data_IF_645216440456
#
_entry.id   IF_645216440456
#
_cell.length_a   1.000
_cell.length_b   1.000
_cell.length_c   1.000
_cell.angle_alpha   90.00
_cell.angle_beta   90.00
_cell.angle_gamma   90.00
#
_symmetry.space_group_name_H-M   'P 1'
#
loop_
_entity.id
_entity.type
_entity.pdbx_description
1 polymer ?
#
# COMPACT_ATOMS: atom_id res chain seq x y z
N UNK A 1 19.14 -18.26 -62.16
CA UNK A 1 19.69 -18.49 -61.15
C UNK A 1 19.10 -17.27 -60.06
N UNK A 2 19.11 -16.18 -60.25
CA UNK A 2 18.72 -14.97 -59.22
C UNK A 2 17.56 -15.07 -58.56
N UNK A 3 16.52 -15.67 -59.19
CA UNK A 3 15.14 -15.93 -59.23
C UNK A 3 14.72 -17.06 -57.99
N UNK A 4 15.77 -17.79 -58.05
CA UNK A 4 15.96 -19.13 -57.18
C UNK A 4 16.23 -18.10 -55.31
N UNK A 5 17.48 -17.29 -55.19
CA UNK A 5 18.59 -16.73 -54.64
C UNK A 5 17.54 -15.41 -53.89
N UNK A 6 16.64 -14.94 -54.58
CA UNK A 6 15.40 -13.83 -53.96
C UNK A 6 14.68 -14.71 -53.28
N UNK A 7 14.12 -15.79 -53.95
CA UNK A 7 12.85 -16.69 -52.99
C UNK A 7 13.66 -17.11 -51.89
N UNK A 8 14.60 -17.98 -51.82
CA UNK A 8 15.33 -18.06 -50.68
C UNK A 8 15.57 -17.33 -49.21
N UNK A 9 15.92 -16.06 -49.73
CA UNK A 9 16.38 -14.88 -48.91
C UNK A 9 14.94 -13.82 -47.83
N UNK A 10 13.83 -13.99 -49.22
CA UNK A 10 12.47 -13.55 -48.66
C UNK A 10 12.18 -14.54 -47.28
N UNK A 11 11.98 -16.09 -47.64
CA UNK A 11 11.60 -17.25 -46.76
C UNK A 11 12.27 -16.96 -45.02
N UNK A 12 13.84 -16.52 -45.54
CA UNK A 12 14.68 -16.60 -45.01
C UNK A 12 14.14 -15.00 -44.05
N UNK A 13 14.17 -14.00 -44.52
CA UNK A 13 13.75 -12.97 -43.31
C UNK A 13 12.24 -13.18 -42.97
N UNK A 14 11.52 -13.63 -43.34
CA UNK A 14 9.88 -14.08 -42.89
C UNK A 14 10.25 -15.03 -41.46
N UNK A 15 11.43 -16.27 -41.79
CA UNK A 15 11.73 -17.38 -40.79
C UNK A 15 11.96 -16.20 -39.28
N UNK A 16 13.33 -15.09 -40.03
CA UNK A 16 13.87 -14.39 -38.67
C UNK A 16 12.69 -13.36 -37.78
N UNK A 17 11.80 -12.67 -38.97
CA UNK A 17 10.89 -12.03 -37.81
C UNK A 17 9.65 -12.60 -36.96
N UNK A 18 9.31 -14.46 -37.68
CA UNK A 18 8.74 -14.67 -36.73
C UNK A 18 9.30 -15.31 -35.37
N UNK A 19 11.13 -15.66 -35.70
CA UNK A 19 11.45 -16.10 -34.18
C UNK A 19 11.59 -14.92 -33.74
N UNK A 20 11.59 -13.80 -34.30
CA UNK A 20 11.63 -12.48 -32.80
C UNK A 20 10.30 -12.09 -32.54
N UNK A 21 9.11 -12.43 -33.23
CA UNK A 21 8.15 -12.15 -32.42
C UNK A 21 8.22 -12.54 -31.40
N UNK A 22 8.06 -14.11 -31.33
CA UNK A 22 8.08 -15.50 -30.87
C UNK A 22 8.75 -15.32 -29.71
N UNK A 23 10.29 -14.33 -29.64
CA UNK A 23 10.54 -13.96 -28.52
C UNK A 23 10.45 -12.95 -27.84
N UNK A 24 9.84 -12.02 -28.20
CA UNK A 24 9.08 -10.62 -27.99
C UNK A 24 7.45 -11.20 -27.08
N UNK A 25 6.93 -12.34 -27.63
CA UNK A 25 6.12 -12.35 -26.74
C UNK A 25 6.02 -13.44 -25.76
N UNK A 26 7.06 -13.68 -25.36
CA UNK A 26 7.74 -14.00 -23.77
C UNK A 26 8.38 -13.38 -22.96
N UNK A 27 8.48 -12.27 -23.46
CA UNK A 27 8.93 -11.11 -22.60
C UNK A 27 7.25 -10.01 -22.44
N UNK A 28 6.26 -10.66 -22.38
CA UNK A 28 5.14 -9.85 -21.84
C UNK A 28 4.61 -10.70 -20.55
N UNK A 29 5.72 -10.85 -19.91
CA UNK A 29 5.40 -11.50 -18.51
C UNK A 29 5.56 -10.47 -17.33
N UNK A 30 4.38 -10.01 -16.78
CA UNK A 30 3.93 -10.19 -15.07
C UNK A 30 4.19 -8.44 -15.06
N UNK A 31 3.58 -7.83 -15.74
CA UNK A 31 3.20 -6.55 -14.30
C UNK A 31 1.84 -6.70 -13.44
N UNK A 32 1.95 -7.68 -13.13
CA UNK A 32 0.97 -8.32 -11.98
C UNK A 32 1.08 -6.96 -11.02
N UNK A 33 0.35 -5.94 -10.98
CA UNK A 33 0.19 -4.76 -9.76
C UNK A 33 0.77 -5.68 -8.61
N UNK A 34 2.00 -5.67 -8.07
CA UNK A 34 2.38 -6.00 -6.78
C UNK A 34 2.30 -5.00 -5.72
N UNK A 35 1.56 -5.47 -4.37
CA UNK A 35 1.15 -4.52 -3.65
C UNK A 35 2.43 -3.91 -3.19
N UNK A 36 2.55 -2.39 -2.22
CA UNK A 36 4.04 -2.35 -1.36
C UNK A 36 4.48 -4.07 -0.09
N UNK A 37 3.68 -4.15 -0.03
CA UNK A 37 3.89 -5.36 1.31
C UNK A 37 3.88 -6.86 0.46
N UNK A 38 4.01 -6.72 -1.02
CA UNK A 38 4.95 -8.03 -1.08
C UNK A 38 5.86 -7.77 -1.83
N UNK A 39 6.21 -7.02 -1.96
CA UNK A 39 8.14 -6.69 -2.80
C UNK A 39 8.89 -6.49 -1.62
N UNK A 40 10.29 -6.41 -2.04
CA UNK A 40 11.36 -5.77 -0.84
C UNK A 40 11.47 -4.52 -0.89
N UNK A 41 12.11 -4.29 0.34
CA UNK A 41 12.06 -2.62 0.25
C UNK A 41 13.77 -2.54 0.98
N UNK A 42 14.28 -1.31 0.01
CA UNK A 42 15.75 -1.18 1.13
C UNK A 42 15.20 -0.23 2.38
N UNK A 43 15.74 -0.76 3.22
CA UNK A 43 15.62 0.04 4.67
C UNK A 43 16.21 -0.93 6.19
N UNK A 44 15.71 0.18 7.34
CA UNK A 44 16.48 -0.75 8.32
C UNK A 44 15.17 -0.40 9.58
N UNK A 45 15.37 -2.25 9.98
CA UNK A 45 14.75 -2.56 11.42
C UNK A 45 15.56 -1.64 12.74
N UNK A 46 15.26 -1.24 13.82
CA UNK A 46 15.29 -0.71 14.91
C UNK A 46 14.70 -1.86 16.28
N UNK A 47 15.38 -2.94 16.53
CA UNK A 47 15.07 -3.98 17.64
C UNK A 47 15.07 -3.25 19.16
N UNK A 48 14.18 -3.87 20.22
CA UNK A 48 14.06 -3.28 20.98
C UNK A 48 14.89 -3.10 22.15
N UNK A 49 15.71 -3.97 21.84
CA UNK A 49 16.91 -4.34 22.84
C UNK A 49 18.44 -3.18 22.11
N UNK A 50 18.21 -1.86 20.76
CA UNK A 50 18.63 -0.88 20.33
C UNK A 50 19.49 -1.32 19.29
N UNK A 51 19.84 -2.34 18.83
CA UNK A 51 20.33 -2.90 17.53
C UNK A 51 19.75 -2.48 16.21
N UNK A 52 20.32 -2.09 15.34
CA UNK A 52 20.01 -1.70 14.17
C UNK A 52 20.13 -2.64 13.19
N UNK A 53 18.98 -3.16 12.10
CA UNK A 53 19.98 -4.09 11.34
C UNK A 53 18.83 -3.55 9.55
N UNK A 54 20.28 -3.69 8.76
CA UNK A 54 19.90 -2.84 7.45
C UNK A 54 20.18 -4.16 6.60
N UNK A 55 18.87 -4.06 4.75
CA UNK A 55 18.65 -4.80 4.32
C UNK A 55 17.48 -4.60 3.45
N UNK A 56 17.41 -5.50 3.32
CA UNK A 56 15.81 -5.83 1.87
C UNK A 56 14.90 -5.78 3.33
N UNK A 57 13.91 -5.47 3.01
CA UNK A 57 12.71 -5.41 4.07
C UNK A 57 11.64 -5.63 3.64
N UNK A 58 10.59 -6.91 3.77
CA UNK A 58 9.04 -6.77 3.67
C UNK A 58 8.08 -6.98 4.43
N UNK A 59 7.66 -6.29 4.72
CA UNK A 59 6.17 -6.35 5.85
C UNK A 59 4.88 -6.61 5.52
N UNK A 60 4.40 -7.56 7.00
CA UNK A 60 2.55 -8.09 6.45
C UNK A 60 2.47 -6.81 7.81
N UNK A 61 1.15 -6.08 7.67
CA UNK A 61 1.11 -5.49 8.51
C UNK A 61 -0.42 -6.54 9.29
N UNK A 62 -1.00 -7.83 8.52
CA UNK A 62 -2.22 -8.35 8.78
C UNK A 62 -1.55 -9.40 9.84
N UNK A 63 -0.78 -9.56 9.51
CA UNK A 63 0.46 -10.69 10.39
C UNK A 63 1.12 -10.15 11.41
N UNK A 64 1.04 -9.02 11.51
CA UNK A 64 1.51 -8.15 12.01
C UNK A 64 3.90 -7.97 12.24
N UNK A 65 4.08 -8.51 11.19
CA UNK A 65 5.69 -9.00 10.79
C UNK A 65 6.19 -8.20 10.12
N UNK A 66 7.63 -7.91 9.73
CA UNK A 66 8.50 -7.72 9.36
C UNK A 66 9.70 -8.39 8.70
N UNK A 67 9.51 -8.81 7.70
CA UNK A 67 10.98 -9.66 6.94
C UNK A 67 12.27 -9.02 6.74
N UNK A 68 13.37 -9.58 7.20
CA UNK A 68 14.79 -9.07 6.38
C UNK A 68 15.50 -10.40 5.46
N UNK A 69 15.73 -9.87 4.63
CA UNK A 69 16.13 -11.09 3.41
C UNK A 69 17.60 -10.59 3.50
N UNK A 70 18.28 -11.73 3.94
CA UNK A 70 19.85 -11.78 3.82
C UNK A 70 20.18 -13.16 3.06
N UNK A 71 21.63 -13.93 3.73
CA UNK A 71 21.21 -15.29 3.53
C UNK A 71 20.14 -16.09 3.62
N UNK A 72 19.39 -15.86 4.31
CA UNK A 72 17.69 -16.52 4.79
C UNK A 72 17.13 -15.49 4.74
N UNK A 73 16.00 -15.73 4.58
CA UNK A 73 14.88 -14.75 5.42
C UNK A 73 14.68 -14.72 7.11
N UNK A 74 14.99 -13.26 7.61
CA UNK A 74 14.37 -13.77 9.02
C UNK A 74 13.18 -12.92 9.23
N UNK A 75 12.56 -13.62 10.26
CA UNK A 75 11.03 -12.38 10.82
C UNK A 75 11.07 -11.84 12.10
N UNK A 76 10.53 -11.07 11.86
CA UNK A 76 10.39 -10.18 12.88
C UNK A 76 9.24 -10.27 13.73
N UNK A 77 8.46 -10.01 14.64
CA UNK A 77 7.51 -9.38 14.89
C UNK A 77 6.92 -8.31 15.93
N UNK A 78 6.26 -7.59 15.58
CA UNK A 78 5.98 -6.01 17.21
C UNK A 78 6.46 -6.47 18.19
N UNK A 79 6.75 -7.20 18.93
CA UNK A 79 7.02 -7.25 20.01
C UNK A 79 8.62 -7.13 20.45
N UNK A 80 9.51 -7.37 19.13
CA UNK A 80 10.88 -6.93 19.54
C UNK A 80 11.31 -6.27 18.36
N UNK A 81 10.60 -5.51 17.86
CA UNK A 81 11.09 -4.32 16.95
C UNK A 81 10.30 -3.16 17.13
N UNK A 82 11.07 -2.00 17.99
CA UNK A 82 10.36 -0.44 17.76
C UNK A 82 9.98 0.24 17.05
N UNK A 83 10.71 -0.11 15.88
CA UNK A 83 10.31 0.49 14.28
C UNK A 83 11.13 -0.06 13.46
N UNK A 84 10.82 0.17 12.23
CA UNK A 84 11.00 -0.02 10.78
C UNK A 84 10.88 1.17 9.80
N UNK A 85 11.81 1.30 9.20
CA UNK A 85 11.53 1.94 7.95
C UNK A 85 12.20 1.64 6.77
N UNK A 86 11.86 1.95 5.46
CA UNK A 86 11.79 1.72 4.15
C UNK A 86 11.88 2.80 3.34
N UNK A 87 12.85 2.16 2.55
CA UNK A 87 12.12 3.14 1.05
C UNK A 87 11.24 2.81 -0.12
N UNK A 88 10.28 3.38 -0.32
CA UNK A 88 9.09 2.66 -1.04
C UNK A 88 9.24 3.34 -2.24
N UNK A 89 9.64 2.69 -3.31
CA UNK A 89 9.41 3.39 -4.60
C UNK A 89 8.20 4.00 -5.46
N UNK A 90 6.99 3.07 -4.77
CA UNK A 90 5.59 3.17 -5.57
C UNK A 90 5.48 4.52 -4.82
N UNK A 91 5.30 4.78 -3.48
CA UNK A 91 4.76 6.17 -2.88
C UNK A 91 6.48 7.38 -3.39
N UNK A 92 7.71 6.84 -3.61
CA UNK A 92 8.62 7.71 -4.26
C UNK A 92 9.18 8.21 -2.70
N UNK A 93 8.80 7.69 -1.72
CA UNK A 93 9.78 8.14 -0.55
C UNK A 93 9.79 7.29 0.92
N UNK A 94 10.44 7.50 1.78
CA UNK A 94 10.59 6.74 3.02
C UNK A 94 9.27 6.92 3.39
N UNK A 95 8.77 5.53 4.28
CA UNK A 95 7.88 5.15 5.37
C UNK A 95 8.45 4.80 6.23
N UNK A 96 7.62 5.42 7.32
CA UNK A 96 7.97 5.07 8.79
C UNK A 96 6.97 3.96 9.75
N UNK A 97 7.38 2.71 9.99
CA UNK A 97 6.57 2.28 11.06
C UNK A 97 6.81 2.51 12.29
N UNK A 98 6.00 2.29 13.00
CA UNK A 98 6.48 2.13 14.77
C UNK A 98 5.52 0.87 15.73
N UNK A 99 6.19 0.33 15.89
CA UNK A 99 5.26 -0.65 16.92
C UNK A 99 5.07 -0.10 18.10
N UNK A 100 3.29 0.39 18.31
CA UNK A 100 2.28 0.77 19.06
C UNK A 100 1.58 -0.24 20.28
N UNK A 101 1.52 -0.01 21.46
CA UNK A 101 0.47 -0.89 21.53
C UNK A 101 -0.76 -0.86 21.63
N UNK A 102 -1.93 -1.60 21.27
CA UNK A 102 -3.00 -1.25 20.48
C UNK A 102 -4.13 -2.74 20.55
N UNK A 103 -5.18 -2.45 20.83
CA UNK A 103 -6.14 -3.71 20.91
C UNK A 103 -6.65 -3.43 19.97
N UNK A 104 -6.51 -4.73 18.77
CA UNK A 104 -6.91 -4.72 17.28
C UNK A 104 -8.52 -5.74 17.21
N UNK A 105 -8.39 -6.58 18.38
CA UNK A 105 -9.78 -7.43 18.89
C UNK A 105 -9.89 -7.44 20.37
N UNK A 106 -10.82 -6.81 20.83
CA UNK A 106 -11.10 -7.30 22.31
C UNK A 106 -10.45 -6.07 22.81
N UNK A 107 -10.08 -6.24 24.16
CA UNK A 107 -9.42 -5.35 25.28
C UNK A 107 -7.99 -5.48 25.34
N UNK A 108 -7.30 -6.45 25.02
CA UNK A 108 -6.28 -7.05 24.92
C UNK A 108 -4.96 -5.94 23.86
N UNK A 109 -4.62 -5.14 24.96
CA UNK A 109 -2.99 -4.39 23.84
C UNK A 109 -2.05 -4.90 24.04
N UNK A 110 -1.71 -5.22 22.54
CA UNK A 110 -0.51 -5.84 21.94
C UNK A 110 0.25 -4.62 20.78
N UNK A 111 1.77 -4.89 20.79
CA UNK A 111 2.56 -4.37 19.69
C UNK A 111 2.12 -4.57 18.61
N UNK A 112 1.27 -3.45 17.65
CA UNK A 112 1.06 -3.31 16.06
C UNK A 112 1.88 -2.60 15.82
N UNK A 113 2.23 -2.81 14.74
CA UNK A 113 2.82 -2.26 13.28
C UNK A 113 2.07 -1.04 13.14
N UNK A 114 2.17 -0.09 13.12
CA UNK A 114 1.21 1.41 12.27
C UNK A 114 2.74 2.06 11.42
N UNK A 115 2.33 2.61 10.72
CA UNK A 115 2.74 3.87 9.20
C UNK A 115 2.17 4.82 9.94
N UNK A 116 3.33 5.65 10.19
CA UNK A 116 2.83 7.40 10.66
C UNK A 116 3.23 7.49 9.23
N UNK A 117 1.88 8.65 8.70
CA UNK A 117 1.88 9.33 8.30
C UNK A 117 2.46 10.62 8.24
N UNK A 118 2.03 11.50 9.39
CA UNK A 118 2.44 13.14 9.95
C UNK A 118 2.12 12.86 11.27
N UNK A 119 2.97 13.49 11.93
CA UNK A 119 3.69 13.90 13.44
C UNK A 119 3.64 15.59 13.98
N UNK A 120 2.47 15.50 14.82
CA UNK A 120 3.06 16.86 15.04
C UNK A 120 3.08 16.46 16.88
N UNK A 121 2.72 18.01 17.40
CA UNK A 121 3.05 17.97 18.79
C UNK A 121 1.89 17.39 19.57
N UNK A 122 0.76 17.40 19.36
CA UNK A 122 -0.58 17.03 19.79
C UNK A 122 -0.99 16.03 19.07
N UNK A 123 -1.04 15.92 17.80
CA UNK A 123 -1.66 14.62 17.01
C UNK A 123 -0.53 13.53 15.48
N UNK A 124 -0.94 12.73 16.11
CA UNK A 124 0.12 11.61 14.70
C UNK A 124 -1.18 11.36 13.97
N UNK A 125 -1.22 11.33 12.60
CA UNK A 125 -1.53 10.40 11.78
C UNK A 125 -1.22 8.82 11.54
N UNK A 126 -1.72 7.76 12.21
CA UNK A 126 -1.07 6.61 11.63
C UNK A 126 -2.11 6.19 10.76
N UNK A 127 -1.40 4.78 10.16
CA UNK A 127 -2.12 4.19 9.37
C UNK A 127 -1.80 2.55 9.04
N UNK A 128 -3.20 1.58 8.84
CA UNK A 128 -2.38 0.79 8.26
C UNK A 128 -2.75 -0.29 6.88
N UNK A 129 -2.35 -0.67 5.94
CA UNK A 129 -2.53 -0.76 4.75
C UNK A 129 -3.43 -2.39 5.02
N UNK A 130 -4.19 -3.03 4.31
CA UNK A 130 -4.78 -4.07 4.06
C UNK A 130 -4.63 -4.61 2.50
N UNK A 131 -5.30 -5.42 1.79
CA UNK A 131 -5.47 -6.12 0.50
C UNK A 131 -7.10 -6.68 0.84
N UNK A 132 -7.70 -5.75 0.50
CA UNK A 132 -9.21 -5.93 0.19
C UNK A 132 -9.71 -6.59 -0.99
N UNK A 133 -10.80 -7.10 -0.98
CA UNK A 133 -11.34 -7.84 -2.25
C UNK A 133 -12.08 -6.93 -3.10
N UNK A 134 -12.11 -6.46 -4.59
CA UNK A 134 -13.04 -5.42 -5.30
C UNK A 134 -14.01 -6.44 -5.58
N UNK A 135 -14.99 -5.83 -5.28
CA UNK A 135 -16.57 -7.04 -5.56
C UNK A 135 -16.59 -6.32 -6.59
N UNK A 136 -16.63 -4.71 -6.90
CA UNK A 136 -16.98 -3.66 -7.76
C UNK A 136 -17.88 -4.46 -9.36
N UNK A 137 -17.21 -5.39 -9.84
CA UNK A 137 -16.92 -6.05 -10.95
C UNK A 137 -18.63 -6.74 -10.62
N UNK A 138 -18.68 -7.28 -9.77
CA UNK A 138 -20.22 -7.97 -9.70
C UNK A 138 -21.22 -7.26 -10.08
N UNK A 139 -21.68 -6.52 -9.95
CA UNK A 139 -22.87 -5.30 -9.80
C UNK A 139 -23.15 -4.90 -11.45
N UNK A 140 -22.36 -5.16 -12.51
CA UNK A 140 -22.80 -5.20 -13.86
C UNK A 140 -23.21 -6.24 -14.71
N UNK A 141 -23.83 -7.17 -14.34
CA UNK A 141 -24.10 -8.26 -15.06
C UNK A 141 -25.79 -7.57 -15.70
N UNK A 142 -26.02 -7.36 -16.55
CA UNK A 142 -26.83 -7.17 -17.73
C UNK A 142 -26.93 -9.04 -18.05
N UNK A 143 -28.01 -9.33 -18.44
CA UNK A 143 -28.51 -10.53 -19.17
C UNK A 143 -27.67 -10.77 -20.22
N UNK A 144 -27.00 -9.95 -21.05
CA UNK A 144 -26.18 -9.92 -22.14
C UNK A 144 -24.61 -10.97 -22.29
N UNK A 145 -24.01 -11.50 -21.29
CA UNK A 145 -22.69 -11.90 -21.10
C UNK A 145 -22.87 -13.17 -20.84
N UNK A 146 -23.53 -14.10 -20.38
CA UNK A 146 -23.78 -15.23 -20.31
C UNK A 146 -23.06 -15.69 -21.31
N UNK A 147 -21.97 -16.82 -21.07
CA UNK A 147 -21.18 -17.07 -22.76
C UNK A 147 -21.56 -18.85 -22.07
N UNK A 148 -22.47 -19.39 -22.47
CA UNK A 148 -23.04 -20.99 -21.98
C UNK A 148 -21.57 -21.95 -22.11
N UNK A 149 -20.81 -21.96 -22.02
CA UNK A 149 -19.85 -22.69 -22.46
C UNK A 149 -18.75 -22.72 -21.33
N UNK A 150 -18.73 -21.18 -20.49
CA UNK A 150 -17.66 -20.63 -19.84
C UNK A 150 -18.22 -20.55 -18.75
N UNK A 151 -18.88 -21.19 -17.34
CA UNK A 151 -19.60 -20.57 -16.08
C UNK A 151 -18.78 -19.21 -15.65
N UNK A 152 -19.64 -18.58 -15.45
CA UNK A 152 -18.91 -17.06 -14.48
C UNK A 152 -17.57 -16.77 -14.21
N UNK A 153 -16.46 -16.59 -15.06
CA UNK A 153 -14.95 -16.55 -14.79
C UNK A 153 -15.43 -14.99 -13.43
N UNK A 154 -15.58 -15.57 -12.14
CA UNK A 154 -15.48 -14.02 -11.39
C UNK A 154 -13.95 -14.06 -11.47
N UNK A 155 -13.43 -12.90 -11.71
CA UNK A 155 -12.03 -12.67 -11.23
C UNK A 155 -12.06 -11.82 -10.39
N UNK A 156 -12.30 -12.17 -8.66
CA UNK A 156 -11.88 -11.07 -8.02
C UNK A 156 -10.70 -10.42 -7.95
N UNK A 157 -10.59 -9.11 -7.93
CA UNK A 157 -10.25 -8.12 -7.93
C UNK A 157 -9.47 -7.65 -6.52
N UNK A 158 -8.44 -7.54 -6.46
CA UNK A 158 -7.72 -7.46 -5.18
C UNK A 158 -6.94 -5.88 -5.05
N UNK A 159 -7.26 -4.87 -3.99
CA UNK A 159 -7.07 -3.66 -3.95
C UNK A 159 -6.35 -3.49 -2.54
N UNK A 160 -5.12 -2.32 -2.78
CA UNK A 160 -5.29 -1.79 -1.67
C UNK A 160 -5.95 -0.37 -0.56
N UNK A 161 -6.14 -1.28 0.40
CA UNK A 161 -7.41 -0.42 1.51
C UNK A 161 -6.78 0.02 2.59
N UNK A 162 -7.08 1.11 3.03
CA UNK A 162 -6.36 1.55 4.40
C UNK A 162 -7.38 1.95 5.60
N UNK A 163 -7.07 1.47 6.67
CA UNK A 163 -7.23 1.77 8.03
C UNK A 163 -6.39 3.17 8.54
N UNK A 164 -7.13 3.93 8.70
CA UNK A 164 -6.50 5.38 9.64
C UNK A 164 -6.65 5.29 10.92
N UNK A 165 -6.06 5.84 12.08
CA UNK A 165 -5.62 6.27 13.05
C UNK A 165 -5.40 7.61 13.65
N UNK A 166 -5.70 8.21 15.06
CA UNK A 166 -4.99 9.07 15.27
C UNK A 166 -4.55 8.43 16.86
N UNK A 167 -3.36 8.97 16.92
CA UNK A 167 -2.48 8.93 18.03
C UNK A 167 -3.08 10.01 18.66
N UNK A 168 -3.48 10.14 19.73
CA UNK A 168 -3.33 11.57 20.56
C UNK A 168 -3.30 11.51 22.09
N UNK A 169 -3.24 12.01 22.87
CA UNK A 169 -2.86 12.39 24.32
C UNK A 169 -2.86 10.40 24.86
N UNK A 170 -1.65 9.92 24.43
CA UNK A 170 -0.96 8.50 24.81
C UNK A 170 -2.21 7.40 24.22
N UNK A 171 -3.20 7.98 23.63
CA UNK A 171 -4.13 6.97 23.26
C UNK A 171 -4.00 6.93 21.43
N UNK A 172 -4.52 5.48 21.09
CA UNK A 172 -5.12 5.28 19.72
C UNK A 172 -6.42 5.37 19.03
N UNK A 173 -6.87 6.17 18.35
CA UNK A 173 -8.29 6.01 18.62
C UNK A 173 -8.25 5.80 16.39
N UNK A 174 -9.26 4.45 16.26
CA UNK A 174 -9.69 4.23 15.05
C UNK A 174 -10.68 5.15 14.27
N UNK A 175 -10.44 6.03 12.97
CA UNK A 175 -11.18 6.98 12.43
C UNK A 175 -11.94 6.45 11.43
N UNK A 176 -13.33 6.62 11.63
CA UNK A 176 -14.48 5.73 10.92
C UNK A 176 -14.65 6.16 9.10
N UNK A 177 -13.73 7.10 8.84
CA UNK A 177 -13.79 7.74 7.92
C UNK A 177 -15.36 8.32 7.78
N UNK A 178 -15.56 8.79 8.18
CA UNK A 178 -17.24 10.11 8.57
C UNK A 178 -16.35 11.63 8.70
N UNK A 179 -16.85 12.33 7.90
CA UNK A 179 -16.62 13.98 7.97
C UNK A 179 -16.73 14.18 9.64
N UNK A 180 -17.72 13.94 10.26
CA UNK A 180 -18.43 14.25 11.14
C UNK A 180 -17.17 13.64 12.60
N UNK A 181 -16.52 12.50 11.83
CA UNK A 181 -15.84 11.86 13.09
C UNK A 181 -14.41 12.83 13.27
N UNK A 182 -14.44 13.20 11.67
CA UNK A 182 -12.64 14.11 11.49
C UNK A 182 -12.47 14.94 12.78
N UNK A 183 -13.71 15.80 12.70
CA UNK A 183 -13.88 17.02 13.72
C UNK A 183 -13.75 16.15 14.80
N UNK A 184 -14.34 15.43 15.59
CA UNK A 184 -14.30 15.12 16.71
C UNK A 184 -12.86 14.21 16.91
N UNK A 185 -11.70 13.78 16.02
CA UNK A 185 -10.45 13.68 15.97
C UNK A 185 -9.54 14.92 16.20
N UNK A 186 -9.91 15.88 15.59
CA UNK A 186 -9.21 17.12 15.03
C UNK A 186 -10.07 18.09 15.65
N UNK A 187 -10.12 18.57 17.28
CA UNK A 187 -10.87 19.44 17.65
C UNK A 187 -10.54 20.92 17.78
N UNK A 188 -11.60 21.59 17.50
CA UNK A 188 -11.16 23.14 18.11
C UNK A 188 -11.17 23.91 16.72
N UNK A 189 -11.15 23.31 15.38
CA UNK A 189 -10.73 24.07 14.31
C UNK A 189 -11.59 23.43 13.01
N UNK A 190 -12.58 23.69 13.07
CA UNK A 190 -13.65 22.46 12.37
C UNK A 190 -13.96 23.76 11.25
N UNK A 191 -14.40 24.67 11.39
CA UNK A 191 -14.42 25.55 10.17
C UNK A 191 -13.20 26.06 9.38
N UNK A 192 -12.05 26.04 10.37
CA UNK A 192 -10.72 26.36 9.10
C UNK A 192 -10.63 25.23 8.86
N UNK A 193 -10.64 24.06 9.18
CA UNK A 193 -10.31 22.60 8.26
C UNK A 193 -11.41 22.34 7.03
N UNK A 194 -12.31 23.03 7.52
CA UNK A 194 -13.70 22.45 6.30
C UNK A 194 -13.19 23.69 5.21
N UNK A 195 -12.86 24.58 5.38
CA UNK A 195 -12.52 25.49 4.26
C UNK A 195 -11.16 25.51 4.07
N UNK A 196 -10.26 24.99 4.77
CA UNK A 196 -9.21 24.07 3.42
C UNK A 196 -9.27 23.31 3.11
N UNK A 197 -9.55 22.43 3.39
CA UNK A 197 -10.38 21.15 2.49
C UNK A 197 -11.57 21.50 1.12
N UNK A 198 -12.25 22.71 1.40
CA UNK A 198 -12.91 22.90 0.13
C UNK A 198 -12.03 23.93 -1.01
N UNK A 199 -11.29 24.19 -0.39
CA UNK A 199 -10.33 25.48 -1.02
C UNK A 199 -9.04 24.28 -1.81
N UNK A 200 -8.84 23.39 -1.50
CA UNK A 200 -7.79 22.46 -1.65
C UNK A 200 -8.45 21.48 -2.31
N UNK A 201 -9.45 20.90 -2.70
CA UNK A 201 -10.27 19.93 -2.98
C UNK A 201 -10.00 18.63 -2.31
N UNK A 202 -9.53 18.48 -1.39
CA UNK A 202 -9.52 17.17 -0.37
C UNK A 202 -10.75 16.70 0.15
N UNK A 203 -10.23 15.32 -0.21
CA UNK A 203 -11.45 14.37 0.49
C UNK A 203 -10.77 13.83 1.90
N UNK A 204 -11.31 13.86 3.11
CA UNK A 204 -11.12 13.12 4.00
C UNK A 204 -10.53 11.41 4.62
N UNK A 205 -11.53 11.04 3.43
CA UNK A 205 -11.38 9.50 3.57
C UNK A 205 -9.86 8.92 2.07
N UNK A 206 -9.38 10.04 2.00
CA UNK A 206 -7.75 9.83 1.27
C UNK A 206 -6.42 9.55 1.65
N UNK A 207 -5.61 8.95 1.84
CA UNK A 207 -4.86 8.90 1.92
C UNK A 207 -3.93 10.00 1.85
N UNK A 208 -3.79 10.73 0.93
CA UNK A 208 -2.74 11.86 0.81
C UNK A 208 -3.50 12.91 1.36
N UNK A 209 -4.55 13.01 1.02
CA UNK A 209 -5.63 14.28 1.36
C UNK A 209 -5.66 14.50 2.95
N UNK A 210 -5.87 13.34 3.78
CA UNK A 210 -6.26 13.43 5.16
C UNK A 210 -4.72 13.62 5.74
N UNK A 211 -3.68 13.35 5.17
CA UNK A 211 -2.23 13.48 5.52
C UNK A 211 -2.20 15.00 5.30
N UNK A 212 -2.65 15.26 4.50
CA UNK A 212 -2.51 17.07 4.13
C UNK A 212 -3.21 17.51 5.50
N UNK A 213 -4.83 17.55 5.70
CA UNK A 213 -5.33 17.91 6.77
C UNK A 213 -4.72 17.90 7.94
N UNK A 214 -4.05 16.35 8.37
CA UNK A 214 -3.84 16.55 9.62
C UNK A 214 -2.91 17.42 9.51
N UNK A 215 -1.65 17.28 8.57
CA UNK A 215 -0.49 18.20 8.93
C UNK A 215 -0.99 19.80 9.14
N UNK A 216 -1.89 20.46 8.22
CA UNK A 216 -2.74 21.66 8.70
C UNK A 216 -3.01 21.82 9.75
N UNK A 217 -3.54 20.70 10.31
CA UNK A 217 -4.24 20.80 11.70
C UNK A 217 -3.35 20.88 13.15
N UNK A 218 -2.13 20.45 12.67
CA UNK A 218 -0.85 20.63 13.21
C UNK A 218 -0.09 22.03 13.20
N UNK A 219 -0.22 22.06 12.28
CA UNK A 219 0.53 23.85 12.12
C UNK A 219 -0.87 24.85 12.61
N UNK A 220 -1.67 24.45 12.58
CA UNK A 220 -2.87 25.67 13.79
C UNK A 220 -3.10 25.62 15.21
N UNK A 221 -1.80 24.90 15.56
CA UNK A 221 -2.00 24.37 17.05
C UNK A 221 -0.48 24.72 17.52
N UNK A 222 0.31 25.24 16.64
CA UNK A 222 1.51 25.44 16.66
C UNK A 222 1.52 27.36 16.72
#
# INVERSE_FOLDING_TARGET
>A
MEAFTLKKMCIMKKAIFSILFVIFAFYTVEAQNQFPSQIWHKGNIFLTDGQTISGLLKYDLENNVVQLQNETIITFTASNVSNFEIFDETYGGLRKFYSLPYALNGDYETPIFFEVLTQGDNIALLCREYIATDNRGMNNWGPTTMNPFWGPTMVAGYRLAFNYYFFKNGGIERYSLKKKDLFTMLPGHDEEIDLFMRKNRLEHDKRGDLLRITAYYNDLQN
#
